data_IF_737984778809
#
_entry.id   IF_737984778809
#
_cell.length_a   1.000
_cell.length_b   1.000
_cell.length_c   1.000
_cell.angle_alpha   90.00
_cell.angle_beta   90.00
_cell.angle_gamma   90.00
#
_symmetry.space_group_name_H-M   'P 1'
#
loop_
_entity.id
_entity.type
_entity.pdbx_description
1 polymer ?
#
# COMPACT_ATOMS: atom_id res chain seq x y z
N UNK A 1 10.86 7.01 -17.45
CA UNK A 1 10.07 6.75 -16.00
C UNK A 1 9.76 5.33 -16.26
N UNK A 2 10.01 4.61 -15.08
CA UNK A 2 9.47 3.05 -14.86
C UNK A 2 8.07 2.81 -14.54
N UNK A 3 7.40 1.42 -15.10
CA UNK A 3 6.26 1.42 -14.83
C UNK A 3 5.45 1.96 -13.46
N UNK A 4 6.50 1.60 -12.50
CA UNK A 4 6.42 1.58 -11.04
C UNK A 4 5.89 3.08 -10.80
N UNK A 5 6.43 4.08 -11.41
CA UNK A 5 6.45 5.41 -11.35
C UNK A 5 5.19 5.88 -11.26
N UNK A 6 4.74 5.10 -12.92
CA UNK A 6 3.12 5.67 -13.15
C UNK A 6 2.12 5.04 -12.66
N UNK A 7 2.35 3.62 -11.76
CA UNK A 7 1.52 3.21 -11.00
C UNK A 7 1.37 3.85 -9.40
N UNK A 8 2.55 4.71 -9.11
CA UNK A 8 1.97 5.69 -7.69
C UNK A 8 1.30 6.05 -8.12
N UNK A 9 1.57 6.82 -9.17
CA UNK A 9 1.05 8.13 -10.02
C UNK A 9 -0.84 7.43 -9.93
N UNK A 10 -0.84 6.76 -10.55
CA UNK A 10 -2.20 6.07 -10.50
C UNK A 10 -2.92 6.05 -9.28
N UNK A 11 -2.24 5.35 -8.53
CA UNK A 11 -2.83 4.94 -7.08
C UNK A 11 -3.63 6.36 -6.30
N UNK A 12 -2.34 7.38 -6.79
CA UNK A 12 -2.61 8.55 -5.72
C UNK A 12 -3.62 9.46 -6.48
N UNK A 13 -3.89 9.61 -7.51
CA UNK A 13 -4.87 10.30 -8.22
C UNK A 13 -5.90 9.81 -8.71
N UNK A 14 -6.07 8.49 -8.96
CA UNK A 14 -7.00 8.03 -9.36
C UNK A 14 -7.96 6.87 -8.10
N UNK A 15 -6.77 5.65 -7.82
CA UNK A 15 -7.63 4.63 -6.85
C UNK A 15 -7.91 5.19 -5.45
N UNK A 16 -7.02 5.80 -5.04
CA UNK A 16 -7.44 6.44 -3.62
C UNK A 16 -8.80 7.79 -3.68
N UNK A 17 -8.53 8.72 -4.23
CA UNK A 17 -10.08 9.05 -4.66
C UNK A 17 -11.20 8.30 -4.60
N UNK A 18 -11.03 7.75 -5.55
CA UNK A 18 -12.05 6.92 -5.79
C UNK A 18 -12.68 5.14 -4.92
N UNK A 19 -11.81 4.49 -4.11
CA UNK A 19 -11.98 3.76 -3.09
C UNK A 19 -11.67 3.97 -2.03
N UNK A 20 -11.05 4.85 -1.04
CA UNK A 20 -10.76 5.33 -0.01
C UNK A 20 -10.95 6.93 0.16
N UNK A 21 -11.61 7.92 -0.19
CA UNK A 21 -12.02 9.38 -0.48
C UNK A 21 -12.10 9.47 1.00
N UNK A 22 -11.98 9.03 2.26
CA UNK A 22 -12.22 9.57 3.82
C UNK A 22 -10.95 9.13 4.43
N UNK A 23 -9.69 8.82 3.45
CA UNK A 23 -8.08 8.28 3.86
C UNK A 23 -7.48 9.47 4.01
N UNK A 24 -6.73 9.75 4.75
CA UNK A 24 -5.65 10.48 5.34
C UNK A 24 -4.54 10.11 4.73
N UNK A 25 -3.60 11.14 3.46
CA UNK A 25 -2.05 10.27 3.45
C UNK A 25 -1.39 10.62 4.47
N UNK A 26 -0.67 9.58 4.74
CA UNK A 26 0.02 9.91 6.17
C UNK A 26 1.61 9.10 5.72
N UNK A 27 2.13 8.70 4.65
CA UNK A 27 3.16 8.22 4.15
C UNK A 27 3.44 8.04 2.54
N UNK A 28 4.01 8.33 1.69
CA UNK A 28 4.34 8.25 0.68
C UNK A 28 6.12 8.02 0.50
N UNK A 29 6.53 7.44 -0.06
CA UNK A 29 7.88 7.80 -0.48
C UNK A 29 8.51 7.03 -2.16
N UNK A 30 8.52 8.26 -2.59
CA UNK A 30 9.10 8.71 -4.36
C UNK A 30 10.13 8.57 -4.28
N UNK A 31 11.02 7.63 -4.88
CA UNK A 31 12.45 8.18 -4.55
C UNK A 31 12.52 8.71 -6.35
N UNK A 32 11.93 8.82 -7.09
CA UNK A 32 12.26 9.02 -8.70
C UNK A 32 11.68 10.25 -9.14
N UNK A 33 9.89 10.35 -8.43
CA UNK A 33 9.91 12.11 -8.31
C UNK A 33 10.09 12.55 -7.15
N UNK A 34 11.15 12.16 -6.43
CA UNK A 34 11.40 13.14 -5.24
C UNK A 34 10.36 13.58 -4.48
N UNK A 35 9.52 12.30 -4.28
CA UNK A 35 8.32 13.02 -3.17
C UNK A 35 8.31 12.00 -1.81
N UNK A 36 8.74 12.61 -1.11
CA UNK A 36 8.38 12.48 0.73
C UNK A 36 7.27 12.65 1.35
N UNK A 37 6.00 12.13 1.73
CA UNK A 37 5.44 12.28 2.63
C UNK A 37 5.47 11.71 4.30
N UNK A 38 5.45 12.37 5.23
CA UNK A 38 5.39 11.94 6.34
C UNK A 38 5.34 12.46 7.30
N UNK A 39 3.92 11.95 7.92
CA UNK A 39 2.98 12.75 9.01
C UNK A 39 3.66 12.35 9.98
N UNK A 40 4.67 12.50 10.66
CA UNK A 40 4.77 12.52 12.04
C UNK A 40 4.30 12.07 13.30
N UNK A 41 3.71 12.61 12.91
CA UNK A 41 2.25 12.38 14.65
C UNK A 41 1.57 11.67 14.37
N UNK A 42 0.72 11.71 13.48
CA UNK A 42 -0.38 10.92 13.24
C UNK A 42 0.66 9.65 13.23
N UNK A 43 1.65 9.08 12.63
CA UNK A 43 2.39 7.63 12.59
C UNK A 43 3.21 7.48 14.30
N UNK A 44 3.64 8.42 14.63
CA UNK A 44 3.59 8.46 16.15
C UNK A 44 2.40 7.45 16.85
N UNK A 45 1.53 8.57 16.93
CA UNK A 45 0.11 8.27 17.55
C UNK A 45 -0.58 6.61 17.53
N UNK A 46 -0.30 6.01 15.88
CA UNK A 46 -0.58 5.35 15.84
C UNK A 46 0.19 4.07 16.48
N UNK A 47 1.31 4.21 16.50
CA UNK A 47 2.28 2.99 16.85
C UNK A 47 2.88 2.72 16.07
N UNK A 48 3.35 3.44 14.69
CA UNK A 48 4.26 3.57 13.65
C UNK A 48 5.62 3.74 14.03
N UNK A 49 6.67 2.64 13.68
CA UNK A 49 7.72 3.17 13.90
C UNK A 49 8.52 3.74 12.61
N UNK A 50 9.36 4.47 13.09
CA UNK A 50 10.09 5.53 12.42
C UNK A 50 10.92 4.89 11.35
N UNK A 51 10.63 3.81 10.64
CA UNK A 51 11.13 3.22 9.51
C UNK A 51 10.46 3.90 7.79
N UNK A 52 11.91 3.74 6.65
CA UNK A 52 11.49 4.18 5.69
C UNK A 52 11.81 3.30 4.55
N UNK A 53 11.48 3.32 3.63
CA UNK A 53 11.64 2.99 2.59
C UNK A 53 10.62 0.90 2.51
N UNK A 54 11.98 0.17 1.87
CA UNK A 54 11.22 -1.37 1.60
C UNK A 54 10.59 -1.89 2.75
N UNK A 55 10.80 -0.81 4.23
CA UNK A 55 10.41 -1.83 5.39
C UNK A 55 9.28 -1.70 5.70
N UNK A 56 8.45 -0.73 4.98
CA UNK A 56 6.70 -0.71 5.20
C UNK A 56 5.91 -1.02 3.79
N UNK A 57 5.48 0.18 3.57
CA UNK A 57 4.98 0.20 1.94
C UNK A 57 5.44 1.12 1.05
N UNK A 58 4.76 1.50 0.06
CA UNK A 58 5.14 2.50 -0.93
C UNK A 58 3.86 3.66 -0.30
N UNK A 59 3.58 3.73 0.46
CA UNK A 59 1.92 4.11 0.19
C UNK A 59 1.51 3.87 1.56
N UNK A 60 1.29 4.85 2.82
CA UNK A 60 0.36 4.48 3.92
C UNK A 60 -0.60 5.63 4.51
N UNK A 61 -1.95 4.87 4.11
CA UNK A 61 -3.33 5.72 4.03
C UNK A 61 -3.71 5.26 5.77
N UNK A 62 -4.00 6.29 6.25
CA UNK A 62 -4.93 6.02 7.55
C UNK A 62 -6.98 6.81 7.33
N UNK A 63 -7.94 5.66 7.74
CA UNK A 63 -9.11 5.58 7.68
C UNK A 63 -9.55 5.93 9.08
N UNK A 64 -9.86 7.14 9.72
CA UNK A 64 -9.84 7.67 11.05
C UNK A 64 -11.48 6.85 11.16
N UNK A 65 -12.38 7.17 10.38
CA UNK A 65 -13.70 6.28 10.90
C UNK A 65 -13.87 4.88 11.70
N UNK A 66 -12.35 3.99 10.82
CA UNK A 66 -13.00 2.41 10.99
C UNK A 66 -11.44 2.32 11.40
N UNK A 67 -10.67 3.72 11.77
CA UNK A 67 -9.28 3.48 12.89
C UNK A 67 -8.28 2.25 12.00
N UNK A 68 -8.21 2.49 10.46
CA UNK A 68 -7.70 1.53 10.23
C UNK A 68 -6.87 2.03 8.88
N UNK A 69 -5.07 1.22 8.77
CA UNK A 69 -3.98 1.89 8.48
C UNK A 69 -4.07 0.75 7.26
N UNK A 70 -4.33 1.27 5.90
CA UNK A 70 -3.89 0.96 4.94
C UNK A 70 -2.39 1.32 3.81
N UNK A 71 -2.22 -0.28 3.81
CA UNK A 71 -0.65 -0.28 3.63
C UNK A 71 -0.77 -0.83 1.35
N UNK A 72 -0.52 0.46 1.10
CA UNK A 72 -0.19 -0.16 -0.33
C UNK A 72 0.87 0.23 -0.89
N UNK A 73 1.21 -1.70 -2.01
CA UNK A 73 2.57 -1.71 -2.40
C UNK A 73 2.33 -2.19 -3.94
N UNK A 74 2.70 -0.88 -4.80
CA UNK A 74 2.78 -0.76 -6.06
C UNK A 74 3.46 -1.73 -6.88
N UNK A 75 2.89 -3.02 -6.91
CA UNK A 75 3.66 -4.60 -7.32
C UNK A 75 4.92 -4.27 -8.91
N UNK A 76 5.73 -4.77 -9.02
CA UNK A 76 6.38 -4.74 -9.86
C UNK A 76 7.37 -6.14 -9.47
N UNK A 77 8.36 -5.40 -10.76
CA UNK A 77 9.04 -7.24 -10.41
C UNK A 77 10.31 -6.91 -9.23
N UNK A 78 10.61 -5.70 -9.32
CA UNK A 78 11.31 -5.75 -7.72
C UNK A 78 11.18 -5.78 -6.35
N UNK A 79 9.96 -5.57 -6.08
CA UNK A 79 9.15 -5.20 -5.21
C UNK A 79 7.67 -6.18 -4.98
N UNK A 80 7.26 -6.74 -4.39
CA UNK A 80 5.81 -7.06 -4.15
C UNK A 80 4.90 -7.32 -2.22
N UNK A 81 4.10 -7.36 -2.03
CA UNK A 81 3.40 -8.02 -0.80
C UNK A 81 3.47 -9.46 -0.84
N UNK A 82 4.72 -10.06 -0.35
CA UNK A 82 5.25 -11.46 -0.36
C UNK A 82 4.68 -11.82 1.06
N UNK A 83 4.55 -12.88 1.34
CA UNK A 83 4.17 -14.05 2.95
C UNK A 83 5.31 -13.24 3.40
N UNK A 84 6.80 -13.29 3.60
CA UNK A 84 7.61 -13.21 4.23
C UNK A 84 7.89 -11.46 4.41
N UNK A 85 7.44 -10.69 4.04
CA UNK A 85 7.54 -8.96 3.41
C UNK A 85 6.24 -8.96 4.78
N UNK A 86 5.00 -9.33 4.47
CA UNK A 86 3.84 -9.09 5.33
C UNK A 86 4.27 -10.12 7.01
N UNK A 87 4.61 -10.46 6.73
CA UNK A 87 5.11 -10.94 7.99
C UNK A 87 6.09 -10.20 9.17
N UNK A 88 7.08 -9.66 8.30
CA UNK A 88 8.14 -8.67 8.68
C UNK A 88 7.24 -7.17 9.16
N UNK A 89 6.75 -7.19 8.51
CA UNK A 89 5.56 -5.60 8.45
C UNK A 89 4.85 -5.55 9.82
N UNK A 90 4.09 -6.87 10.06
CA UNK A 90 3.42 -7.11 11.36
C UNK A 90 4.05 -7.07 12.42
N UNK A 91 5.35 -7.24 12.26
CA UNK A 91 6.13 -7.67 13.58
C UNK A 91 6.71 -6.42 14.20
N UNK A 92 6.75 -4.87 13.06
CA UNK A 92 7.07 -3.86 12.72
C UNK A 92 6.22 -3.01 13.09
N UNK A 93 4.58 -3.62 13.15
CA UNK A 93 3.71 -2.76 13.56
C UNK A 93 2.59 -3.23 14.75
N UNK A 94 3.51 -4.73 15.53
CA UNK A 94 2.72 -4.72 16.65
C UNK A 94 2.34 -4.04 17.58
N UNK A 95 2.93 -2.57 17.62
CA UNK A 95 2.37 -1.46 18.58
C UNK A 95 1.59 -0.65 17.74
N UNK A 96 0.91 -0.73 16.83
CA UNK A 96 0.19 -0.30 16.40
C UNK A 96 -1.37 -0.43 16.50
N UNK A 97 -1.96 0.87 16.82
CA UNK A 97 -3.49 0.42 17.56
C UNK A 97 -4.64 0.52 16.26
N UNK A 98 -3.85 0.51 15.26
CA UNK A 98 -5.14 0.33 14.09
C UNK A 98 -5.41 -0.55 12.98
N UNK A 99 -6.51 -1.10 12.53
CA UNK A 99 -6.48 -2.38 12.27
C UNK A 99 -5.57 -2.09 10.32
N UNK A 100 -5.22 -3.21 10.27
CA UNK A 100 -3.89 -3.05 9.00
C UNK A 100 -5.35 -3.87 8.01
N UNK A 101 -4.64 -3.12 6.80
CA UNK A 101 -5.47 -3.77 5.61
C UNK A 101 -4.44 -2.99 4.43
N UNK A 102 -4.25 -4.13 3.76
CA UNK A 102 -2.61 -4.70 2.58
C UNK A 102 -3.16 -4.58 1.30
N UNK A 103 -2.98 -3.71 0.95
CA UNK A 103 -3.15 -3.68 -0.57
C UNK A 103 -2.17 -4.00 -1.42
N UNK A 104 -2.29 -4.76 -2.54
CA UNK A 104 -1.39 -4.84 -3.65
C UNK A 104 -1.98 -4.16 -4.92
N UNK A 105 -1.28 -3.13 -5.56
CA UNK A 105 -2.02 -2.65 -6.66
C UNK A 105 -0.94 -3.17 -8.36
N UNK A 106 -1.56 -3.53 -9.09
CA UNK A 106 -1.10 -3.67 -10.62
C UNK A 106 -1.88 -2.68 -11.09
N UNK A 107 -1.18 -3.06 -12.62
CA UNK A 107 -1.92 -2.52 -13.81
C UNK A 107 -3.80 -2.92 -14.19
N UNK A 108 -3.40 -4.17 -14.27
CA UNK A 108 -5.23 -5.22 -15.09
C UNK A 108 -4.79 -6.37 -14.12
N UNK A 109 -5.48 -7.21 -14.96
CA UNK A 109 -5.89 -9.09 -14.51
C UNK A 109 -4.46 -9.51 -14.93
N UNK A 110 -4.09 -9.80 -16.50
CA UNK A 110 -3.24 -10.18 -16.50
C UNK A 110 -1.38 -9.88 -15.70
N UNK A 111 -1.26 -8.90 -15.23
CA UNK A 111 -0.44 -8.69 -14.07
C UNK A 111 -0.75 -9.60 -12.80
N UNK A 112 -2.17 -9.52 -12.73
CA UNK A 112 -2.44 -9.98 -11.45
C UNK A 112 -2.21 -11.31 -11.37
N UNK A 113 -2.61 -11.65 -12.72
CA UNK A 113 -2.30 -13.55 -12.85
C UNK A 113 -1.01 -13.99 -12.71
N UNK A 114 -0.10 -13.12 -13.52
CA UNK A 114 1.13 -13.20 -13.21
C UNK A 114 1.53 -13.11 -11.80
N UNK A 115 1.36 -12.50 -10.73
CA UNK A 115 1.90 -12.06 -9.50
C UNK A 115 1.27 -12.81 -8.40
N UNK A 116 0.01 -13.51 -8.68
CA UNK A 116 -0.66 -13.96 -7.70
C UNK A 116 -0.35 -15.21 -7.29
N UNK A 117 0.74 -15.90 -7.47
CA UNK A 117 1.54 -17.07 -6.58
C UNK A 117 1.96 -16.76 -5.42
N UNK A 118 2.47 -15.26 -5.89
CA UNK A 118 3.66 -14.53 -4.92
C UNK A 118 2.79 -13.68 -3.83
N UNK A 119 1.87 -13.26 -4.21
CA UNK A 119 0.93 -11.79 -3.06
C UNK A 119 0.79 -13.02 -1.99
N UNK A 120 0.77 -12.44 -0.47
CA UNK A 120 0.69 -12.58 0.55
C UNK A 120 -1.32 -13.10 0.63
N UNK A 121 -1.76 -14.19 1.03
CA UNK A 121 -2.36 -13.80 1.44
C UNK A 121 -3.16 -13.15 2.55
N UNK A 122 -4.19 -12.63 2.00
CA UNK A 122 -5.63 -12.30 3.49
C UNK A 122 -4.79 -10.56 3.14
N UNK A 123 -4.68 -10.52 2.02
CA UNK A 123 -4.68 -8.74 1.44
C UNK A 123 -6.22 -8.61 0.29
N UNK A 124 -5.85 -7.49 -0.25
CA UNK A 124 -6.69 -7.25 -1.24
C UNK A 124 -5.75 -6.63 -3.19
N UNK A 125 -6.36 -6.96 -3.89
CA UNK A 125 -5.65 -6.49 -5.05
C UNK A 125 -6.32 -5.59 -6.04
N UNK A 126 -5.85 -4.41 -6.14
CA UNK A 126 -6.68 -3.10 -6.99
C UNK A 126 -5.66 -3.17 -8.28
N UNK A 127 -6.50 -2.61 -9.21
CA UNK A 127 -5.92 -3.04 -10.80
C UNK A 127 -6.23 -1.44 -11.02
N UNK A 128 -5.17 -0.92 -11.49
CA UNK A 128 -5.40 0.88 -11.62
C UNK A 128 -6.16 1.13 -13.39
N UNK A 129 -5.84 -0.27 -14.12
CA UNK A 129 -6.78 0.11 -15.24
C UNK A 129 -8.43 -0.33 -15.02
N UNK A 130 -8.70 -0.65 -14.19
CA UNK A 130 -10.14 -1.37 -13.65
C UNK A 130 -10.63 -0.80 -12.34
N UNK A 131 -10.74 0.80 -11.97
CA UNK A 131 -10.61 1.01 -10.54
C UNK A 131 -12.04 0.40 -9.83
N UNK A 132 -12.66 0.08 -10.59
CA UNK A 132 -13.83 -0.49 -9.92
C UNK A 132 -13.96 -2.26 -9.15
N UNK A 133 -12.57 -2.98 -10.05
CA UNK A 133 -12.54 -4.10 -9.61
C UNK A 133 -11.30 -4.58 -8.39
N UNK A 134 -11.91 -5.07 -7.43
CA UNK A 134 -10.78 -5.28 -6.08
C UNK A 134 -11.19 -6.74 -6.33
N UNK A 135 -9.77 -7.50 -5.66
CA UNK A 135 -9.55 -9.13 -5.92
C UNK A 135 -9.16 -8.78 -4.30
N UNK A 136 -10.52 -9.81 -3.27
CA UNK A 136 -9.73 -10.27 -2.25
C UNK A 136 -9.16 -11.63 -2.61
N UNK A 137 -7.81 -11.24 -2.35
CA UNK A 137 -6.89 -12.48 -2.11
C UNK A 137 -6.81 -13.40 -0.59
N UNK A 138 -7.49 -14.17 -0.92
CA UNK A 138 -7.79 -15.07 0.52
C UNK A 138 -7.62 -16.58 0.13
#
# INVERSE_FOLDING_TARGET
MGRHNSLLVDILEVLVPYRVPDCILVYVHDRINNLLIYEHKVLKQLGVPAVFGKQLADILLYQPAHNRLYLIYAINRFGLLSKQHKHKTELLLKQCSAERAYVSVVYNRSDYGHYAPFIAWGSQVWMAQIPDHVVCHI
#
